data_IF_749070237043
#
_entry.id   IF_749070237043
#
_cell.length_a   1.000
_cell.length_b   1.000
_cell.length_c   1.000
_cell.angle_alpha   90.00
_cell.angle_beta   90.00
_cell.angle_gamma   90.00
#
_symmetry.space_group_name_H-M   'P 1'
#
loop_
_entity.id
_entity.type
_entity.pdbx_description
1 polymer ?
#
# COMPACT_ATOMS: atom_id res chain seq x y z
N UNK A 1 17.44 -29.24 1.33
CA UNK A 1 15.60 -29.91 1.75
C UNK A 1 15.14 -29.34 0.82
N UNK A 2 13.94 -30.60 0.22
CA UNK A 2 13.02 -29.53 -1.07
C UNK A 2 11.64 -29.59 0.36
N UNK A 3 10.92 -28.59 -0.40
CA UNK A 3 9.40 -28.39 0.53
C UNK A 3 8.94 -29.62 0.74
N UNK A 4 9.02 -30.78 0.34
CA UNK A 4 8.53 -31.84 -0.13
C UNK A 4 9.12 -33.42 0.92
N UNK A 5 10.25 -32.28 1.45
CA UNK A 5 10.88 -33.39 2.35
C UNK A 5 10.27 -32.61 4.04
N UNK A 6 9.68 -31.77 3.55
CA UNK A 6 9.32 -30.94 5.51
C UNK A 6 8.12 -31.49 5.99
N UNK A 7 8.13 -31.63 7.25
CA UNK A 7 7.14 -31.97 8.23
C UNK A 7 6.01 -31.44 8.14
N UNK A 8 4.64 -31.11 8.81
CA UNK A 8 3.85 -30.73 9.15
C UNK A 8 4.61 -28.81 10.21
N UNK A 9 4.81 -29.25 10.75
CA UNK A 9 5.84 -28.64 11.86
C UNK A 9 6.33 -27.51 11.41
N UNK A 10 7.16 -28.23 10.54
CA UNK A 10 8.82 -27.24 10.12
C UNK A 10 8.32 -26.31 8.49
N UNK A 11 6.67 -26.96 7.78
CA UNK A 11 5.99 -26.14 7.33
C UNK A 11 5.36 -25.24 8.01
N UNK A 12 4.75 -25.37 8.88
CA UNK A 12 4.09 -24.26 9.90
C UNK A 12 5.18 -23.21 10.45
N UNK A 13 6.43 -23.53 11.03
CA UNK A 13 7.20 -22.61 10.61
C UNK A 13 7.75 -21.89 9.78
N UNK A 14 7.86 -22.29 8.87
CA UNK A 14 8.39 -21.73 7.38
C UNK A 14 7.44 -21.00 7.17
N UNK A 15 5.84 -21.11 7.31
CA UNK A 15 4.91 -20.35 7.00
C UNK A 15 4.87 -19.37 8.32
N UNK A 16 5.09 -19.24 9.04
CA UNK A 16 4.76 -18.53 9.96
C UNK A 16 6.17 -17.05 9.45
N UNK A 17 7.61 -17.50 9.16
CA UNK A 17 8.80 -17.15 8.95
C UNK A 17 8.73 -16.45 7.78
N UNK A 18 7.89 -16.39 6.53
CA UNK A 18 7.18 -15.97 5.24
C UNK A 18 6.09 -15.05 5.86
N UNK A 19 4.91 -14.87 6.25
CA UNK A 19 4.11 -13.99 6.82
C UNK A 19 4.77 -13.27 7.30
N UNK A 20 5.77 -13.02 8.42
CA UNK A 20 6.52 -12.07 9.19
C UNK A 20 7.46 -11.58 8.30
N UNK A 21 8.39 -12.24 6.97
CA UNK A 21 8.98 -11.27 5.96
C UNK A 21 7.95 -10.22 5.04
N UNK A 22 6.66 -11.24 4.65
CA UNK A 22 6.20 -10.13 3.89
C UNK A 22 5.44 -9.27 4.33
N UNK A 23 5.30 -9.38 5.75
CA UNK A 23 4.52 -8.07 6.46
C UNK A 23 5.85 -6.80 6.84
N UNK A 24 6.92 -7.02 7.42
CA UNK A 24 8.40 -6.47 7.05
C UNK A 24 8.78 -5.89 5.33
N UNK A 25 8.20 -6.35 4.71
CA UNK A 25 8.51 -6.16 3.12
C UNK A 25 7.61 -5.12 2.98
N UNK A 26 6.30 -5.12 3.24
CA UNK A 26 5.05 -4.12 2.89
C UNK A 26 5.16 -3.34 3.90
N UNK A 27 5.58 -3.65 5.64
CA UNK A 27 6.21 -2.04 6.10
C UNK A 27 6.85 -1.04 5.27
N UNK A 28 8.32 -1.85 4.72
CA UNK A 28 9.62 -0.97 4.30
C UNK A 28 8.80 -0.15 2.87
N UNK A 29 8.08 -1.05 2.44
CA UNK A 29 7.43 -0.09 0.86
C UNK A 29 6.43 1.08 1.23
N UNK A 30 5.27 0.85 2.22
CA UNK A 30 4.80 1.78 2.94
C UNK A 30 5.50 3.18 3.41
N UNK A 31 6.18 2.64 4.09
CA UNK A 31 7.59 3.98 4.34
C UNK A 31 8.04 4.88 3.25
N UNK A 32 8.56 4.17 2.01
CA UNK A 32 9.26 4.97 1.06
C UNK A 32 7.87 5.83 0.38
N UNK A 33 6.88 5.25 0.51
CA UNK A 33 5.32 6.08 -0.48
C UNK A 33 4.82 7.02 0.56
N UNK A 34 5.15 6.96 1.85
CA UNK A 34 4.54 7.60 2.62
C UNK A 34 5.11 9.03 2.48
N UNK A 35 6.93 8.64 2.83
CA UNK A 35 7.73 9.83 2.87
C UNK A 35 7.94 10.68 1.65
N UNK A 36 6.93 10.47 0.83
CA UNK A 36 6.97 11.06 -0.92
C UNK A 36 5.25 11.44 -0.92
N UNK A 37 4.55 11.41 0.32
CA UNK A 37 3.60 11.50 -0.03
C UNK A 37 2.99 12.89 0.89
N UNK A 38 2.61 14.24 0.02
CA UNK A 38 2.34 15.34 1.23
C UNK A 38 0.68 15.96 1.39
N UNK A 39 0.21 16.53 2.11
CA UNK A 39 -1.55 17.27 1.94
C UNK A 39 -0.93 18.07 1.19
N UNK A 40 -2.13 18.06 0.17
CA UNK A 40 -2.57 18.55 -0.59
C UNK A 40 -1.74 18.28 -2.17
N UNK A 41 -1.13 16.94 -1.86
CA UNK A 41 -0.89 16.45 -3.00
C UNK A 41 -1.68 15.65 -3.98
N UNK A 42 -1.21 16.15 -5.47
CA UNK A 42 -1.86 15.57 -6.79
C UNK A 42 -1.91 14.00 -6.66
N UNK A 43 -2.86 12.74 -6.89
CA UNK A 43 -2.51 11.86 -6.53
C UNK A 43 -3.22 11.04 -7.54
N UNK A 44 -3.20 9.73 -7.95
CA UNK A 44 -3.97 8.71 -8.63
C UNK A 44 -4.18 7.44 -8.12
N UNK A 45 -5.10 6.70 -8.14
CA UNK A 45 -5.43 5.50 -8.09
C UNK A 45 -6.36 4.77 -8.83
N UNK A 46 -5.95 3.55 -8.85
CA UNK A 46 -7.10 2.27 -9.70
C UNK A 46 -8.54 2.35 -8.86
N UNK A 47 -9.53 2.11 -9.34
CA UNK A 47 -10.61 1.38 -9.03
C UNK A 47 -11.26 0.44 -9.77
N UNK A 48 -12.11 0.12 -9.46
CA UNK A 48 -13.09 -0.66 -10.86
C UNK A 48 -13.60 0.08 -11.44
N UNK A 49 -13.94 1.34 -11.30
CA UNK A 49 -14.98 2.71 -12.30
C UNK A 49 -13.56 2.93 -12.71
N UNK A 50 -12.30 2.86 -12.93
CA UNK A 50 -11.08 3.36 -13.56
C UNK A 50 -10.13 4.49 -12.78
N UNK A 51 -9.21 4.26 -13.28
CA UNK A 51 -8.60 5.32 -12.25
C UNK A 51 -9.10 6.60 -12.27
N UNK A 52 -8.99 6.84 -10.66
CA UNK A 52 -9.32 8.63 -9.90
C UNK A 52 -8.00 9.25 -9.84
N UNK A 53 -8.25 10.48 -10.10
CA UNK A 53 -7.31 11.45 -9.32
C UNK A 53 -8.41 12.27 -8.60
N UNK A 54 -7.58 13.00 -7.23
CA UNK A 54 -7.69 13.63 -6.47
C UNK A 54 -6.58 14.45 -5.86
N UNK A 55 -6.97 14.94 -4.78
CA UNK A 55 -5.71 15.33 -3.82
C UNK A 55 -5.44 14.93 -2.94
N UNK A 56 -4.60 14.40 -2.17
CA UNK A 56 -4.26 14.54 -0.48
C UNK A 56 -5.24 14.65 0.81
N UNK A 57 -6.01 14.81 1.16
CA UNK A 57 -6.59 15.65 2.08
C UNK A 57 -6.26 14.91 3.93
N UNK A 58 -5.41 13.75 4.02
CA UNK A 58 -5.70 13.23 5.36
C UNK A 58 -4.65 12.23 5.06
N UNK A 59 -3.05 11.74 6.05
CA UNK A 59 -2.27 10.91 5.42
C UNK A 59 -2.62 10.03 7.12
N UNK A 60 -2.52 8.80 7.14
CA UNK A 60 -2.69 7.57 8.00
C UNK A 60 -1.35 6.75 7.95
N UNK A 61 -1.43 5.77 8.82
CA UNK A 61 -0.07 4.68 8.46
C UNK A 61 -0.31 4.02 7.74
N UNK A 62 -0.77 3.38 7.26
CA UNK A 62 -1.72 2.53 5.89
C UNK A 62 -2.15 2.86 4.91
N UNK A 63 -3.33 4.00 4.98
CA UNK A 63 -3.94 4.48 4.72
C UNK A 63 -4.19 6.04 4.30
N UNK A 64 -4.26 6.71 2.93
CA UNK A 64 -4.64 8.32 2.93
C UNK A 64 -5.74 7.84 2.39
N UNK A 65 -6.21 9.46 2.83
CA UNK A 65 -7.47 10.24 2.21
C UNK A 65 -7.33 11.13 1.14
N UNK A 66 -7.83 10.52 -0.11
CA UNK A 66 -8.03 10.87 -1.25
C UNK A 66 -9.42 12.17 -1.40
N UNK A 67 -9.48 13.25 -1.31
CA UNK A 67 -10.54 13.66 -2.07
C UNK A 67 -10.34 13.94 -3.95
N UNK A 68 -11.56 13.83 -4.25
CA UNK A 68 -11.50 13.68 -6.10
C UNK A 68 -11.79 15.07 -6.68
N UNK A 69 -12.42 15.08 -7.62
CA UNK A 69 -12.93 16.25 -8.35
C UNK A 69 -14.05 16.84 -7.80
N UNK A 70 -14.77 15.37 -8.23
CA UNK A 70 -16.82 15.57 -8.03
C UNK A 70 -16.63 15.73 -6.11
N UNK A 71 -15.79 16.14 -5.17
CA UNK A 71 -15.26 16.48 -3.81
C UNK A 71 -15.97 15.37 -3.17
N UNK A 72 -15.97 13.74 -3.87
CA UNK A 72 -15.68 12.57 -3.37
C UNK A 72 -14.17 11.56 -2.32
N UNK A 73 -14.69 11.36 -1.11
CA UNK A 73 -13.86 11.18 -0.41
C UNK A 73 -13.44 9.65 -0.23
N UNK A 74 -12.08 9.44 -0.95
CA UNK A 74 -11.65 7.78 -0.87
C UNK A 74 -10.59 7.89 0.31
N UNK A 75 -10.84 6.31 0.85
CA UNK A 75 -10.31 5.73 2.09
C UNK A 75 -9.21 4.97 1.28
N UNK A 76 -7.74 5.16 0.70
CA UNK A 76 -7.02 4.26 -0.33
C UNK A 76 -5.82 3.78 0.11
N UNK A 77 -5.13 2.44 0.30
CA UNK A 77 -4.09 1.82 0.87
C UNK A 77 -2.90 3.23 0.21
N UNK A 78 -1.80 3.25 1.11
CA UNK A 78 -0.50 3.78 0.32
C UNK A 78 -0.11 3.23 -0.23
N UNK A 79 -0.16 1.74 -0.60
CA UNK A 79 0.49 1.19 -1.62
C UNK A 79 0.11 1.03 -2.94
N UNK A 80 -1.07 1.55 -3.12
CA UNK A 80 -1.85 1.78 -4.05
C UNK A 80 -1.82 3.46 -4.99
N UNK A 81 -1.39 4.12 -4.06
CA UNK A 81 -1.34 5.57 -4.58
C UNK A 81 -0.44 5.93 -5.80
N UNK A 82 -0.42 6.53 -6.32
CA UNK A 82 0.68 6.77 -7.60
C UNK A 82 0.85 8.88 -7.37
N UNK A 83 1.77 9.05 -6.49
CA UNK A 83 1.98 10.40 -6.93
C UNK A 83 2.11 11.19 -8.42
N UNK A 84 1.58 12.28 -8.77
CA UNK A 84 1.58 12.72 -9.79
C UNK A 84 2.89 13.73 -9.71
N UNK A 85 3.68 13.41 -10.36
CA UNK A 85 5.26 14.86 -9.89
C UNK A 85 4.81 15.58 -11.04
N UNK A 86 4.60 16.96 -10.31
CA UNK A 86 4.91 17.96 -11.03
C UNK A 86 6.40 18.00 -11.97
N UNK A 87 6.70 18.14 -13.18
CA UNK A 87 7.74 17.90 -13.68
C UNK A 87 8.51 19.39 -13.65
#
# INVERSE_FOLDING_TARGET
MRIDDLTIDELLELNKLICRRIEELQARQELGVLSRLNLGQAVSFETREGQIFGRVIKINRKTVVVQSEDQRQWKVSVALIQPLHDV
#
